data_IF_138941567909
#
_entry.id   IF_138941567909
#
_cell.length_a   1.000
_cell.length_b   1.000
_cell.length_c   1.000
_cell.angle_alpha   90.00
_cell.angle_beta   90.00
_cell.angle_gamma   90.00
#
_symmetry.space_group_name_H-M   'P 1'
#
loop_
_entity.id
_entity.type
_entity.pdbx_description
1 polymer ?
#
# COMPACT_ATOMS: atom_id res chain seq x y z
N UNK A 1 16.52 -5.35 13.31
CA UNK A 1 16.38 -5.57 14.54
C UNK A 1 16.41 -4.50 15.46
N UNK A 2 15.56 -4.24 16.41
CA UNK A 2 15.66 -3.03 17.23
C UNK A 2 16.95 -2.75 18.03
N UNK A 3 18.12 -1.49 18.67
CA UNK A 3 18.69 -1.50 19.35
C UNK A 3 18.34 -2.73 20.25
N UNK A 4 18.71 -3.45 21.00
CA UNK A 4 19.01 -4.23 22.49
C UNK A 4 19.25 -3.06 23.84
N UNK A 5 19.62 -2.11 23.34
CA UNK A 5 19.82 -1.06 24.63
C UNK A 5 18.47 -0.12 24.65
N UNK A 6 17.84 -0.30 23.67
CA UNK A 6 16.13 0.56 23.75
C UNK A 6 15.08 -0.56 24.22
N UNK A 7 15.23 -1.85 24.50
CA UNK A 7 13.89 -2.77 24.50
C UNK A 7 13.85 -2.10 26.01
N UNK A 8 14.45 -2.05 26.69
CA UNK A 8 14.20 -1.95 28.55
C UNK A 8 13.22 -0.73 28.58
N UNK A 9 13.43 0.29 27.64
CA UNK A 9 12.45 1.54 27.71
C UNK A 9 11.03 1.45 27.49
N UNK A 10 10.91 0.39 26.36
CA UNK A 10 9.25 0.20 25.86
C UNK A 10 8.35 0.39 27.00
N UNK A 11 8.53 -0.41 28.02
CA UNK A 11 7.88 -0.05 29.18
C UNK A 11 7.30 1.05 29.49
N UNK A 12 8.32 2.18 29.76
CA UNK A 12 7.74 3.57 29.90
C UNK A 12 7.15 4.35 28.93
N UNK A 13 7.97 4.03 27.74
CA UNK A 13 7.44 4.73 26.71
C UNK A 13 5.63 4.42 26.53
N UNK A 14 5.78 3.04 26.45
CA UNK A 14 3.99 2.78 26.17
C UNK A 14 3.26 3.71 27.16
N UNK A 15 3.72 3.13 28.84
CA UNK A 15 3.00 3.84 29.62
C UNK A 15 2.58 5.52 29.44
N UNK A 16 3.96 6.00 29.49
CA UNK A 16 3.78 7.48 29.07
C UNK A 16 2.47 7.92 27.91
N UNK A 17 2.55 7.04 26.84
CA UNK A 17 1.78 7.24 25.18
C UNK A 17 0.90 6.84 25.51
N UNK A 18 0.24 6.06 26.72
CA UNK A 18 -1.13 5.55 26.96
C UNK A 18 -1.55 6.66 27.63
N UNK A 19 -1.45 7.33 28.33
CA UNK A 19 -1.67 8.71 29.14
C UNK A 19 -2.76 9.38 28.03
N UNK A 20 -2.07 9.52 26.28
CA UNK A 20 -2.47 10.05 25.66
C UNK A 20 -3.68 9.13 24.36
N UNK A 21 -3.54 8.46 24.59
CA UNK A 21 -3.93 7.77 23.48
C UNK A 21 -3.99 5.72 23.62
N UNK A 22 -4.18 5.66 22.60
CA UNK A 22 -4.47 4.07 22.48
C UNK A 22 -2.47 3.61 22.22
N UNK A 23 -2.24 2.62 22.59
CA UNK A 23 -0.99 2.14 22.64
C UNK A 23 -1.29 0.50 22.63
N UNK A 24 -0.44 0.01 20.96
CA UNK A 24 -0.59 -1.48 21.27
C UNK A 24 1.02 -1.62 21.10
N UNK A 25 1.48 -2.73 21.90
CA UNK A 25 2.70 -3.34 21.82
C UNK A 25 2.76 -4.31 20.95
N UNK A 26 3.93 -4.72 20.54
CA UNK A 26 4.12 -5.87 19.50
C UNK A 26 5.16 -6.53 19.62
N UNK A 27 5.50 -7.53 19.47
CA UNK A 27 7.42 -8.52 19.22
C UNK A 27 7.93 -8.14 17.92
N UNK A 28 6.96 -8.07 17.18
CA UNK A 28 7.36 -7.63 16.05
C UNK A 28 6.32 -6.43 15.15
N UNK A 29 7.27 -5.61 15.16
CA UNK A 29 6.77 -4.33 14.27
C UNK A 29 6.81 -4.47 13.12
N UNK A 30 7.46 -5.23 12.47
CA UNK A 30 7.81 -5.54 10.87
C UNK A 30 6.16 -5.33 10.09
N UNK A 31 5.89 -7.03 10.79
CA UNK A 31 4.70 -7.62 10.56
C UNK A 31 3.28 -6.44 10.57
N UNK A 32 2.78 -5.64 11.12
CA UNK A 32 1.58 -4.20 11.45
C UNK A 32 2.35 -3.86 10.16
N UNK A 33 3.31 -2.74 10.41
CA UNK A 33 4.33 -2.20 8.93
C UNK A 33 3.56 -2.44 7.78
N UNK A 34 4.33 -3.49 7.50
CA UNK A 34 3.94 -4.20 6.44
C UNK A 34 2.42 -4.77 5.67
N UNK A 35 1.80 -4.94 7.12
CA UNK A 35 0.21 -4.74 6.73
C UNK A 35 -0.32 -3.36 5.94
N UNK A 36 -0.03 -2.52 7.06
CA UNK A 36 -0.39 -1.09 6.57
C UNK A 36 0.48 -0.68 4.95
N UNK A 37 1.66 -1.11 4.78
CA UNK A 37 2.09 -1.21 3.24
C UNK A 37 1.52 -1.40 1.98
N UNK A 38 0.33 -3.12 2.63
CA UNK A 38 -0.04 -3.41 1.68
C UNK A 38 -1.38 -2.81 1.07
N UNK A 39 -1.67 -2.09 2.08
CA UNK A 39 -3.27 -1.22 2.22
C UNK A 39 -2.38 0.16 1.03
N UNK A 40 -1.93 0.93 1.69
CA UNK A 40 -0.90 1.84 0.71
C UNK A 40 -0.53 1.78 -0.45
N UNK A 41 0.04 0.35 -0.71
CA UNK A 41 0.20 0.21 -2.17
C UNK A 41 -0.82 -0.21 -3.27
N UNK A 42 -1.94 -0.98 -2.71
CA UNK A 42 -2.91 -1.09 -3.46
C UNK A 42 -3.52 0.29 -3.59
N UNK A 43 -4.04 1.14 -3.14
CA UNK A 43 -4.55 2.74 -2.98
C UNK A 43 -4.38 3.37 -3.06
N UNK A 44 -2.78 4.18 -2.70
CA UNK A 44 -2.44 5.62 -2.66
C UNK A 44 -2.04 5.91 -4.09
N UNK A 45 -0.93 5.05 -4.75
CA UNK A 45 -0.48 5.45 -5.62
C UNK A 45 -1.33 4.80 -7.06
N UNK A 46 -2.05 4.07 -7.05
CA UNK A 46 -2.76 3.71 -8.32
C UNK A 46 -3.82 4.70 -8.40
N UNK A 47 -4.37 5.37 -7.16
CA UNK A 47 -5.35 6.27 -7.63
C UNK A 47 -5.05 7.95 -7.60
N UNK A 48 -3.69 8.22 -7.75
CA UNK A 48 -2.89 8.98 -7.71
C UNK A 48 -2.35 9.25 -8.87
N UNK A 49 -2.56 8.29 -9.69
CA UNK A 49 -2.02 8.12 -10.85
C UNK A 49 -3.27 8.47 -11.97
N UNK A 50 -4.63 8.45 -11.94
CA UNK A 50 -5.54 8.94 -12.27
C UNK A 50 -6.13 9.83 -11.81
N UNK A 51 -5.40 10.89 -11.31
CA UNK A 51 -5.70 12.07 -10.80
C UNK A 51 -6.82 12.29 -9.67
N UNK A 52 -7.46 11.38 -9.07
CA UNK A 52 -8.50 10.25 -8.79
C UNK A 52 -9.01 10.40 -7.12
N UNK A 53 -10.11 10.39 -6.41
CA UNK A 53 -10.14 10.37 -5.32
C UNK A 53 -9.99 8.58 -5.29
N UNK A 54 -9.76 7.99 -3.97
CA UNK A 54 -9.60 6.46 -3.93
C UNK A 54 -10.98 5.46 -4.56
N UNK A 55 -11.97 6.10 -3.80
CA UNK A 55 -13.78 5.73 -4.05
C UNK A 55 -13.79 6.02 -5.75
N UNK A 56 -13.53 6.98 -6.01
CA UNK A 56 -13.51 7.16 -7.45
C UNK A 56 -12.95 6.65 -8.39
N UNK A 57 -11.48 5.99 -8.02
CA UNK A 57 -10.72 4.94 -8.78
C UNK A 57 -11.34 3.65 -8.76
N UNK A 58 -12.02 2.92 -7.63
CA UNK A 58 -12.58 1.88 -7.51
C UNK A 58 -13.78 2.07 -8.26
N UNK A 59 -14.71 3.34 -8.86
CA UNK A 59 -15.78 2.92 -9.77
C UNK A 59 -15.30 2.58 -11.62
N UNK A 60 -13.67 2.85 -11.55
CA UNK A 60 -13.43 2.48 -13.09
C UNK A 60 -12.91 0.89 -13.29
N UNK A 61 -14.17 0.17 -14.22
CA UNK A 61 -13.92 -1.45 -14.17
C UNK A 61 -13.15 -2.58 -13.79
N UNK A 62 -11.52 -1.62 -14.48
CA UNK A 62 -10.40 -2.61 -14.15
C UNK A 62 -10.07 -2.14 -13.27
N UNK A 63 -9.94 -0.67 -12.59
CA UNK A 63 -9.18 -0.50 -11.31
C UNK A 63 -9.31 -0.59 -10.00
N UNK A 64 -10.45 -1.36 -9.95
CA UNK A 64 -10.78 -2.43 -8.20
C UNK A 64 -9.77 -3.44 -8.22
N UNK A 65 -9.76 -4.03 -9.95
CA UNK A 65 -8.86 -5.43 -9.64
C UNK A 65 -7.20 -5.15 -9.50
N UNK A 66 -6.97 -4.11 -10.58
CA UNK A 66 -5.64 -3.29 -10.12
C UNK A 66 -5.20 -2.81 -8.50
N UNK A 67 -6.04 -2.31 -7.94
CA UNK A 67 -5.51 -2.12 -6.86
C UNK A 67 -5.32 -3.73 -5.80
N UNK A 68 -6.68 -4.02 -6.32
CA UNK A 68 -6.36 -5.59 -5.45
C UNK A 68 -5.11 -6.38 -5.63
N UNK A 69 -4.94 -6.20 -7.06
CA UNK A 69 -3.18 -7.53 -7.65
C UNK A 69 -2.26 -6.68 -6.92
N UNK A 70 -2.37 -4.99 -6.97
CA UNK A 70 -1.17 -4.86 -6.11
C UNK A 70 -1.24 -4.90 -4.88
N UNK A 71 -1.86 -5.29 -4.11
CA UNK A 71 -1.72 -5.39 -2.83
C UNK A 71 -2.10 -6.97 -2.40
N UNK A 72 -2.23 -7.60 -3.05
CA UNK A 72 -1.81 -9.16 -3.25
C UNK A 72 -0.57 -9.79 -3.66
N UNK A 73 0.36 -8.51 -4.72
CA UNK A 73 1.43 -9.06 -4.65
C UNK A 73 2.55 -8.70 -3.48
N UNK A 74 2.00 -7.44 -2.91
CA UNK A 74 2.20 -7.29 -1.35
C UNK A 74 2.48 -7.81 -0.38
N UNK A 75 0.72 -8.80 -0.32
CA UNK A 75 0.75 -9.94 0.57
C UNK A 75 1.88 -11.22 0.25
N UNK A 76 2.16 -11.43 -0.79
CA UNK A 76 2.90 -12.57 -1.41
C UNK A 76 4.54 -12.08 -1.08
N UNK A 77 5.17 -10.63 -0.90
CA UNK A 77 6.47 -10.34 -0.60
C UNK A 77 6.07 -10.56 0.61
N UNK A 78 5.18 -10.62 1.50
CA UNK A 78 4.84 -10.40 3.33
C UNK A 78 5.08 -11.72 3.28
N UNK A 79 4.83 -12.78 2.27
CA UNK A 79 5.00 -14.41 3.10
C UNK A 79 6.34 -14.58 2.91
N UNK A 80 7.82 -14.22 1.82
CA UNK A 80 8.51 -14.07 1.19
C UNK A 80 9.43 -14.05 2.47
N UNK A 81 8.86 -12.88 2.91
CA UNK A 81 9.94 -12.18 4.20
C UNK A 81 9.55 -12.76 5.54
N UNK A 82 8.67 -13.51 5.37
CA UNK A 82 8.08 -14.04 7.37
C UNK A 82 7.36 -13.12 7.75
N UNK A 83 6.68 -12.55 7.08
CA UNK A 83 5.69 -11.45 7.87
C UNK A 83 4.05 -12.24 8.15
N UNK A 84 3.85 -11.67 9.20
CA UNK A 84 2.52 -12.53 9.43
C UNK A 84 1.94 -11.51 9.68
N UNK A 85 0.71 -12.43 8.50
CA UNK A 85 -0.71 -11.82 8.09
C UNK A 85 -1.64 -11.40 8.97
N UNK A 86 -2.46 -9.99 9.53
CA UNK A 86 -2.73 -9.70 10.74
C UNK A 86 -3.42 -8.63 10.61
N UNK A 87 -4.67 -8.44 11.37
CA UNK A 87 -5.33 -7.23 11.41
C UNK A 87 -4.52 -5.84 11.92
N UNK A 88 -5.16 -4.97 11.05
CA UNK A 88 -4.58 -3.64 11.14
C UNK A 88 -5.62 -2.46 11.60
N UNK A 89 -5.63 -1.08 12.19
CA UNK A 89 -6.75 0.11 12.49
C UNK A 89 -7.76 -0.30 13.33
N UNK A 90 -7.41 -1.50 14.10
CA UNK A 90 -8.21 -2.17 15.22
C UNK A 90 -9.42 -2.96 14.48
N UNK A 91 -9.22 -3.14 13.20
CA UNK A 91 -10.26 -4.33 12.51
C UNK A 91 -9.84 -5.73 13.58
N UNK A 92 -11.21 -6.29 13.99
CA UNK A 92 -11.56 -7.68 13.94
C UNK A 92 -12.10 -8.27 13.05
N UNK A 93 -11.61 -9.85 13.34
CA UNK A 93 -11.89 -10.68 12.53
C UNK A 93 -11.29 -11.83 11.78
N UNK A 94 -11.42 -12.84 11.45
CA UNK A 94 -10.60 -14.10 10.76
C UNK A 94 -10.48 -13.56 8.81
N UNK A 95 -11.46 -12.78 8.92
CA UNK A 95 -11.28 -12.92 7.29
C UNK A 95 -10.33 -11.61 6.91
N UNK A 96 -9.92 -11.14 7.91
CA UNK A 96 -8.15 -10.31 7.64
C UNK A 96 -7.09 -10.63 8.65
N UNK A 97 -7.20 -11.97 8.75
CA UNK A 97 -5.66 -12.73 9.55
C UNK A 97 -5.52 -13.45 8.43
N UNK A 98 -6.22 -13.80 7.43
CA UNK A 98 -6.11 -14.74 6.11
C UNK A 98 -5.14 -13.92 5.04
N UNK A 99 -4.41 -14.39 4.10
CA UNK A 99 -3.67 -13.64 2.94
C UNK A 99 -4.58 -13.61 2.22
N UNK A 100 -5.72 -14.18 1.80
CA UNK A 100 -6.49 -14.85 0.55
C UNK A 100 -7.64 -13.86 0.46
N UNK A 101 -7.90 -13.49 1.69
CA UNK A 101 -9.11 -12.38 2.16
C UNK A 101 -9.09 -10.86 2.36
N UNK A 102 -7.57 -10.83 2.68
CA UNK A 102 -7.01 -9.49 3.41
C UNK A 102 -7.20 -8.92 3.06
N UNK A 103 -6.79 -8.02 0.96
CA UNK A 103 -6.73 -7.17 0.88
C UNK A 103 -7.95 -6.47 0.26
N UNK A 104 -9.28 -7.52 -0.15
CA UNK A 104 -10.44 -7.42 -0.15
C UNK A 104 -11.19 -6.81 0.97
N UNK A 105 -10.80 -7.25 1.97
CA UNK A 105 -11.43 -6.91 3.46
C UNK A 105 -10.90 -5.53 3.81
N UNK A 106 -10.20 -5.49 3.77
CA UNK A 106 -9.56 -4.03 4.27
C UNK A 106 -9.61 -3.37 3.37
N UNK A 107 -9.72 -3.24 2.00
CA UNK A 107 -10.15 -2.13 0.72
C UNK A 107 -11.50 -1.97 1.17
N UNK A 108 -12.72 -2.90 1.17
CA UNK A 108 -14.03 -2.86 1.64
C UNK A 108 -14.45 -2.02 2.77
N UNK A 109 -13.46 -2.16 3.89
CA UNK A 109 -13.63 -1.85 5.09
C UNK A 109 -13.04 -0.11 5.25
N UNK A 110 -11.96 0.27 4.41
CA UNK A 110 -11.81 1.27 4.08
C UNK A 110 -12.64 2.02 3.43
N UNK A 111 -13.07 2.12 2.73
CA UNK A 111 -13.73 2.83 1.54
C UNK A 111 -15.45 2.96 2.70
N UNK A 112 -15.66 2.03 3.24
CA UNK A 112 -16.52 2.19 4.02
C UNK A 112 -16.94 3.10 5.82
N UNK A 113 -15.27 2.85 6.53
CA UNK A 113 -15.61 3.24 7.67
C UNK A 113 -14.46 4.16 7.65
N UNK A 114 -13.64 4.68 6.92
CA UNK A 114 -12.14 5.39 7.02
C UNK A 114 -12.00 6.29 5.91
N UNK A 115 -12.42 6.59 4.88
CA UNK A 115 -12.15 7.17 3.69
C UNK A 115 -13.66 7.94 3.64
N UNK A 116 -13.56 9.55 3.06
CA UNK A 116 -14.65 10.48 2.75
C UNK A 116 -14.58 10.01 1.09
N UNK A 117 -16.17 9.85 0.50
CA UNK A 117 -15.77 9.90 -1.33
C UNK A 117 -15.01 10.54 -1.96
N UNK A 118 -14.65 11.58 -1.51
CA UNK A 118 -13.36 12.14 -1.94
C UNK A 118 -12.20 12.65 -1.61
N UNK A 119 -12.26 11.98 -0.78
CA UNK A 119 -10.31 11.73 0.07
C UNK A 119 -9.22 11.37 -1.28
N UNK A 120 -8.38 12.50 -1.36
CA UNK A 120 -6.87 12.30 -1.96
C UNK A 120 -6.17 11.10 -0.83
N UNK A 121 -5.86 10.79 -1.99
CA UNK A 121 -4.12 9.78 -1.35
C UNK A 121 -3.48 11.03 -0.90
N UNK A 122 -2.61 10.63 0.56
CA UNK A 122 -1.14 11.62 0.28
C UNK A 122 -0.08 12.14 -0.77
N UNK A 123 -0.03 10.52 -1.45
CA UNK A 123 1.00 10.76 -2.56
C UNK A 123 -0.02 11.78 -4.03
N UNK A 124 -1.29 11.75 -4.14
CA UNK A 124 -1.94 12.36 -4.77
C UNK A 124 -1.51 14.23 -4.25
N UNK A 125 -1.82 14.40 -2.79
CA UNK A 125 -1.71 15.72 -2.20
C UNK A 125 -0.36 16.16 -2.39
N UNK A 126 1.05 15.29 -2.37
CA UNK A 126 2.22 15.57 -3.09
C UNK A 126 2.79 16.28 -3.99
N UNK A 127 2.00 15.46 -5.29
CA UNK A 127 1.94 15.73 -6.80
C UNK A 127 1.02 16.88 -7.32
N UNK A 128 -0.20 17.29 -6.40
CA UNK A 128 -0.46 18.10 -6.50
C UNK A 128 -0.24 19.54 -6.07
N UNK A 129 0.96 19.58 -4.87
CA UNK A 129 1.69 20.70 -4.42
C UNK A 129 3.43 20.28 -4.80
N UNK A 130 3.14 19.59 -5.78
CA UNK A 130 4.82 19.33 -6.74
C UNK A 130 5.74 18.87 -5.93
N UNK A 131 5.37 18.26 -5.11
CA UNK A 131 6.54 17.39 -3.78
C UNK A 131 6.63 16.27 -4.88
N UNK A 132 8.24 15.77 -4.32
CA UNK A 132 8.32 13.63 -4.35
C UNK A 132 7.20 13.13 -3.54
N UNK A 133 6.54 12.14 -4.17
CA UNK A 133 5.55 11.05 -2.97
C UNK A 133 6.91 9.54 -2.25
N UNK A 134 6.45 8.92 -1.67
CA UNK A 134 6.50 8.09 -1.00
C UNK A 134 6.56 6.60 -2.01
N UNK A 135 6.45 6.82 -3.41
CA UNK A 135 6.35 6.06 -4.03
C UNK A 135 7.31 4.33 -4.12
N UNK A 136 8.82 4.86 -4.12
CA UNK A 136 9.93 3.86 -3.56
C UNK A 136 9.85 3.01 -2.15
N UNK A 137 9.22 3.76 -1.52
CA UNK A 137 8.96 2.95 0.23
C UNK A 137 7.53 2.58 0.62
N UNK A 138 7.13 2.74 -0.83
CA UNK A 138 6.00 2.05 -0.98
C UNK A 138 5.34 0.57 -2.08
N UNK A 139 5.21 0.74 -3.34
CA UNK A 139 5.07 0.55 -4.25
C UNK A 139 6.60 -0.57 -4.51
N UNK A 140 7.37 0.52 -4.67
CA UNK A 140 8.60 0.07 -4.66
C UNK A 140 9.23 -0.56 -3.85
N UNK A 141 8.94 -1.04 -3.08
CA UNK A 141 8.99 -1.72 -1.65
C UNK A 141 8.85 -3.14 -1.95
N UNK A 142 8.16 -3.30 -2.55
CA UNK A 142 7.37 -4.63 -2.69
C UNK A 142 7.95 -5.32 -3.89
N UNK A 143 7.97 -4.26 -4.58
CA UNK A 143 8.73 -4.77 -6.29
C UNK A 143 9.96 -5.51 -6.05
N UNK A 144 10.85 -4.21 -5.31
CA UNK A 144 12.16 -5.11 -4.03
C UNK A 144 12.15 -6.64 -3.54
N UNK A 145 11.53 -6.43 -2.63
CA UNK A 145 10.91 -7.94 -1.88
C UNK A 145 10.96 -8.70 -2.72
N UNK A 146 9.89 -8.36 -3.95
CA UNK A 146 9.95 -9.93 -4.51
C UNK A 146 11.12 -10.28 -5.60
N UNK A 147 11.40 -9.33 -6.18
CA UNK A 147 12.73 -9.59 -6.86
C UNK A 147 13.94 -10.39 -6.13
N UNK A 148 14.13 -9.64 -4.92
CA UNK A 148 15.03 -10.43 -4.23
C UNK A 148 14.91 -12.01 -4.06
N UNK A 149 13.98 -12.49 -4.35
CA UNK A 149 13.26 -14.12 -4.21
C UNK A 149 12.77 -14.66 -5.64
N UNK A 150 13.51 -13.63 -6.43
CA UNK A 150 13.26 -14.42 -7.54
C UNK A 150 11.96 -14.10 -8.45
N UNK A 151 10.93 -13.62 -7.94
CA UNK A 151 9.55 -13.26 -8.17
C UNK A 151 8.97 -12.18 -9.08
N UNK A 152 8.01 -11.97 -9.85
CA UNK A 152 8.02 -10.90 -9.99
C UNK A 152 6.83 -9.69 -9.62
N UNK A 153 6.49 -8.35 -9.41
CA UNK A 153 5.61 -7.85 -9.42
C UNK A 153 4.73 -7.01 -10.18
N UNK A 154 4.42 -7.73 -11.09
CA UNK A 154 4.02 -6.68 -12.29
C UNK A 154 2.91 -5.35 -12.33
N UNK A 155 2.13 -5.75 -11.30
CA UNK A 155 1.15 -4.60 -10.90
C UNK A 155 1.62 -3.51 -10.35
N UNK A 156 2.63 -3.51 -9.32
CA UNK A 156 3.34 -2.74 -8.39
C UNK A 156 4.34 -2.29 -9.08
N UNK A 157 5.63 -2.87 -10.48
CA UNK A 157 6.20 -2.17 -11.10
C UNK A 157 5.45 -1.64 -12.17
N UNK A 158 4.32 -1.34 -12.90
CA UNK A 158 3.94 -0.66 -13.79
C UNK A 158 3.63 0.55 -13.17
N UNK A 159 3.04 0.68 -11.33
CA UNK A 159 2.84 1.87 -11.10
C UNK A 159 3.55 2.57 -10.42
N UNK A 160 4.92 2.07 -10.49
CA UNK A 160 6.10 2.57 -9.87
C UNK A 160 6.56 3.26 -11.10
N UNK A 161 6.69 2.73 -12.35
CA UNK A 161 6.86 3.04 -13.32
C UNK A 161 6.06 4.64 -13.57
N UNK A 162 4.84 4.90 -13.65
CA UNK A 162 4.34 5.51 -14.22
C UNK A 162 4.50 7.03 -12.73
N UNK A 163 4.16 6.51 -11.62
CA UNK A 163 4.67 7.21 -10.96
C UNK A 163 5.63 8.49 -11.10
N UNK A 164 7.17 7.26 -11.17
CA UNK A 164 8.45 8.23 -11.41
C UNK A 164 8.25 8.69 -12.72
N UNK A 165 7.45 8.36 -13.68
CA UNK A 165 7.16 9.08 -14.65
C UNK A 165 6.65 10.59 -14.69
N UNK A 166 5.65 10.67 -14.02
CA UNK A 166 4.71 11.51 -13.32
C UNK A 166 5.90 12.32 -12.53
N UNK A 167 6.92 12.10 -11.84
CA UNK A 167 7.35 12.77 -10.99
C UNK A 167 8.76 13.45 -11.46
N UNK A 168 9.21 12.99 -12.73
CA UNK A 168 9.98 13.72 -13.97
C UNK A 168 9.35 14.58 -14.77
N UNK A 169 7.83 14.67 -14.84
CA UNK A 169 7.65 15.54 -15.51
C UNK A 169 6.96 15.00 -17.15
N UNK A 170 7.54 13.78 -17.16
CA UNK A 170 7.51 12.65 -18.78
C UNK A 170 5.88 12.44 -18.78
N UNK A 171 5.16 12.52 -17.45
CA UNK A 171 3.71 12.59 -17.89
C UNK A 171 2.68 13.20 -16.86
N UNK A 172 1.79 13.53 -17.43
CA UNK A 172 0.66 14.17 -16.27
C UNK A 172 -0.19 13.18 -15.63
N UNK A 173 -0.77 13.29 -14.29
CA UNK A 173 -1.59 12.39 -13.77
C UNK A 173 -2.97 12.54 -14.53
N UNK A 174 -3.94 11.92 -14.49
CA UNK A 174 -5.16 11.64 -14.93
C UNK A 174 -5.48 10.60 -15.50
N UNK A 175 -6.92 10.55 -15.84
CA UNK A 175 -7.71 9.42 -16.39
C UNK A 175 -7.24 8.87 -17.82
N UNK A 176 -6.08 9.67 -18.40
CA UNK A 176 -5.71 9.64 -19.50
C UNK A 176 -4.94 8.22 -19.59
N UNK A 177 -3.78 7.81 -18.04
CA UNK A 177 -3.27 6.53 -17.58
C UNK A 177 -4.13 5.72 -17.79
N UNK A 178 -4.82 5.64 -17.90
CA UNK A 178 -6.20 4.64 -17.17
C UNK A 178 -5.66 3.08 -18.09
N UNK A 179 -5.80 3.06 -19.41
CA UNK A 179 -5.79 2.49 -20.44
C UNK A 179 -4.16 2.08 -20.55
N UNK A 180 -3.03 2.92 -20.85
CA UNK A 180 -1.72 2.87 -20.55
C UNK A 180 -0.89 1.85 -19.54
N UNK A 181 -1.75 2.16 -18.14
CA UNK A 181 -1.63 1.39 -17.11
C UNK A 181 -1.50 -0.12 -17.51
N UNK A 182 -3.02 -0.30 -17.65
CA UNK A 182 -3.90 -1.89 -18.00
C UNK A 182 -2.75 -2.35 -18.81
N UNK A 183 -2.78 -1.69 -19.99
CA UNK A 183 -1.72 -2.64 -21.27
C UNK A 183 -0.36 -2.75 -20.72
N UNK A 184 0.36 -1.87 -19.71
CA UNK A 184 2.03 -2.03 -18.83
C UNK A 184 1.92 -3.02 -18.11
N UNK A 185 0.75 -3.22 -17.85
CA UNK A 185 0.51 -4.47 -16.44
C UNK A 185 0.45 -5.42 -17.25
N UNK A 186 -0.20 -5.75 -18.30
CA UNK A 186 -0.51 -6.72 -19.04
C UNK A 186 0.82 -7.26 -19.90
N UNK A 187 1.66 -6.12 -20.16
CA UNK A 187 2.81 -6.35 -20.75
C UNK A 187 4.39 -7.61 -19.93
N UNK A 188 3.78 -6.97 -18.52
CA UNK A 188 4.99 -7.35 -17.59
C UNK A 188 4.45 -8.77 -17.18
N UNK A 189 3.36 -8.96 -17.07
CA UNK A 189 2.73 -9.71 -16.73
C UNK A 189 3.26 -11.41 -17.64
N UNK A 190 3.85 -11.04 -18.97
CA UNK A 190 3.62 -11.69 -20.14
C UNK A 190 5.03 -12.18 -20.50
N UNK A 191 5.92 -11.13 -20.01
CA UNK A 191 7.27 -11.07 -19.88
C UNK A 191 7.92 -12.15 -19.09
#
# INVERSE_FOLDING_TARGET
SPDPRGSKNIPVAAALLELAGVVERVDDINSPKWMKLILNAAELVPSAILDLSIVETTKFKDMKAVMLAAGDEAVEAAKLLDYKIRPIFGMTGLDAASPETFVKTILDELAANYILPHSKSTVLQDWMKGRHSEVNELNGLVVKALEAHGQKAPTNQAVVEFALAIERGEKTRGIHNYGPLLERIAELKSS
#
